data_IF_421311372925
#
_entry.id   IF_421311372925
#
_cell.length_a   1.000
_cell.length_b   1.000
_cell.length_c   1.000
_cell.angle_alpha   90.00
_cell.angle_beta   90.00
_cell.angle_gamma   90.00
#
_symmetry.space_group_name_H-M   'P 1'
#
loop_
_entity.id
_entity.type
_entity.pdbx_description
1 polymer ?
#
# COMPACT_ATOMS: atom_id res chain seq x y z
N UNK A 1 8.68 28.39 -29.84
CA UNK A 1 7.07 28.01 -29.39
C UNK A 1 6.94 26.68 -29.70
N UNK A 2 6.95 25.63 -29.32
CA UNK A 2 7.18 24.55 -30.06
C UNK A 2 5.45 24.03 -28.85
N UNK A 3 4.48 24.23 -29.55
CA UNK A 3 2.95 23.39 -29.30
C UNK A 3 3.32 22.39 -28.95
N UNK A 4 2.61 21.89 -27.81
CA UNK A 4 2.69 20.74 -27.02
C UNK A 4 1.44 19.81 -27.36
N UNK A 5 1.94 18.93 -28.43
CA UNK A 5 1.01 17.87 -29.28
C UNK A 5 1.40 17.14 -27.92
N UNK A 6 0.20 17.53 -27.09
CA UNK A 6 -0.58 16.37 -26.01
C UNK A 6 -0.71 14.95 -26.68
N UNK A 7 0.30 14.23 -26.31
CA UNK A 7 0.16 12.73 -26.73
C UNK A 7 -0.85 12.18 -26.48
N UNK A 8 -1.91 11.39 -27.17
CA UNK A 8 -3.07 10.14 -26.46
C UNK A 8 -2.55 9.43 -25.66
N UNK A 9 -1.55 8.88 -25.78
CA UNK A 9 -0.97 7.87 -25.08
C UNK A 9 -0.76 8.35 -23.78
N UNK A 10 -0.29 9.21 -23.36
CA UNK A 10 -0.24 10.05 -22.05
C UNK A 10 -1.42 9.99 -21.20
N UNK A 11 -2.51 9.81 -21.54
CA UNK A 11 -4.00 9.74 -20.90
C UNK A 11 -4.13 8.06 -20.62
N UNK A 12 -3.78 7.33 -21.42
CA UNK A 12 -3.49 5.87 -21.43
C UNK A 12 -2.27 5.53 -20.19
N UNK A 13 -1.19 5.88 -20.46
CA UNK A 13 -0.07 5.88 -19.36
C UNK A 13 -0.22 6.52 -18.41
N UNK A 14 -1.02 7.11 -18.08
CA UNK A 14 -1.22 8.09 -16.98
C UNK A 14 -2.22 6.79 -15.66
N UNK A 15 -3.23 5.80 -16.99
CA UNK A 15 -4.25 4.99 -15.88
C UNK A 15 -3.01 3.78 -14.95
N UNK A 16 -2.15 3.05 -16.06
CA UNK A 16 -1.13 2.60 -15.18
C UNK A 16 -0.78 2.43 -14.34
N UNK A 17 -0.18 3.61 -14.08
CA UNK A 17 0.51 4.62 -12.79
C UNK A 17 -0.18 4.35 -11.42
N UNK A 18 -1.99 5.44 -11.86
CA UNK A 18 -2.83 5.52 -11.18
C UNK A 18 -3.62 3.86 -10.98
N UNK A 19 -3.66 3.11 -11.38
CA UNK A 19 -3.91 1.51 -11.38
C UNK A 19 -3.27 1.06 -10.23
N UNK A 20 -1.94 0.81 -10.54
CA UNK A 20 -0.68 0.47 -9.47
C UNK A 20 -1.08 0.88 -8.01
N UNK A 21 -1.01 2.52 -8.17
CA UNK A 21 -1.47 2.91 -7.14
C UNK A 21 -2.30 2.70 -6.19
N UNK A 22 -3.37 2.87 -6.72
CA UNK A 22 -4.74 2.04 -6.31
C UNK A 22 -4.16 0.47 -5.46
N UNK A 23 -3.94 -0.46 -6.01
CA UNK A 23 -3.25 -1.89 -6.11
C UNK A 23 -2.67 -1.76 -4.80
N UNK A 24 -1.31 -0.89 -4.64
CA UNK A 24 -0.19 -0.75 -3.58
C UNK A 24 -1.07 -0.22 -2.33
N UNK A 25 -1.46 0.93 -2.46
CA UNK A 25 -2.35 1.79 -1.68
C UNK A 25 -3.62 0.75 -0.57
N UNK A 26 -4.33 0.09 -1.66
CA UNK A 26 -5.21 -0.77 -0.69
C UNK A 26 -4.28 -2.11 -0.23
N UNK A 27 -3.41 -2.49 -0.80
CA UNK A 27 -2.61 -3.26 0.29
C UNK A 27 -1.85 -2.67 1.50
N UNK A 28 -1.63 -1.48 1.58
CA UNK A 28 -0.59 -1.26 2.69
C UNK A 28 -1.34 -1.17 3.50
N UNK A 29 -2.70 -1.22 4.13
CA UNK A 29 -3.07 -1.30 5.70
C UNK A 29 -2.79 -2.58 6.15
N UNK A 30 -3.36 -3.31 5.42
CA UNK A 30 -3.53 -5.32 5.99
C UNK A 30 -1.79 -5.58 5.86
N UNK A 31 -0.93 -4.93 4.94
CA UNK A 31 0.49 -5.37 4.94
C UNK A 31 1.32 -4.80 5.95
N UNK A 32 0.89 -4.16 6.69
CA UNK A 32 1.79 -3.22 7.63
C UNK A 32 1.50 -3.64 8.95
N UNK A 33 -0.50 -3.60 8.91
CA UNK A 33 -0.72 -4.22 10.77
C UNK A 33 -0.24 -6.01 10.66
N UNK A 34 -0.04 -6.51 9.34
CA UNK A 34 0.02 -7.92 9.73
C UNK A 34 1.66 -7.74 9.86
N UNK A 35 2.83 -6.80 9.33
CA UNK A 35 3.88 -7.03 9.79
C UNK A 35 4.21 -6.48 11.20
N UNK A 36 3.47 -5.71 11.66
CA UNK A 36 3.16 -4.91 13.45
C UNK A 36 3.00 -6.18 14.58
N UNK A 37 2.00 -7.02 13.49
CA UNK A 37 1.67 -8.18 14.22
C UNK A 37 2.82 -8.99 15.00
N UNK A 38 3.60 -9.17 14.14
CA UNK A 38 4.47 -10.54 14.51
C UNK A 38 5.77 -9.23 15.29
N UNK A 39 5.74 -7.92 15.64
CA UNK A 39 6.51 -7.00 16.40
C UNK A 39 6.45 -6.60 17.63
N UNK A 40 4.87 -7.43 18.08
CA UNK A 40 4.11 -7.95 19.55
C UNK A 40 5.03 -8.31 20.45
N UNK A 41 5.57 -7.88 21.29
CA UNK A 41 6.10 -8.53 22.54
C UNK A 41 5.41 -8.81 23.38
N UNK A 42 5.67 -10.09 23.70
CA UNK A 42 5.10 -11.28 24.91
C UNK A 42 5.17 -10.29 26.18
N UNK A 43 4.22 -9.65 26.95
CA UNK A 43 4.05 -9.47 27.97
C UNK A 43 3.21 -9.69 29.31
N UNK A 44 3.79 -10.40 30.35
CA UNK A 44 2.96 -11.49 31.26
C UNK A 44 1.15 -10.54 31.67
N UNK A 45 0.37 -11.33 31.22
CA UNK A 45 -0.75 -10.85 31.55
C UNK A 45 -2.01 -9.89 30.29
N UNK A 46 -0.82 -10.20 29.21
CA UNK A 46 -1.44 -9.23 28.18
C UNK A 46 -2.26 -10.39 27.27
N UNK A 47 -3.49 -10.30 26.88
CA UNK A 47 -4.35 -11.11 25.86
C UNK A 47 -3.87 -11.25 24.77
N UNK A 48 -3.06 -10.28 24.37
CA UNK A 48 -2.80 -9.84 22.79
C UNK A 48 -1.84 -11.21 22.13
N UNK A 49 -0.73 -11.78 22.43
CA UNK A 49 0.31 -12.28 22.31
C UNK A 49 -0.92 -13.64 21.89
N UNK A 50 -1.66 -13.71 22.85
CA UNK A 50 -2.89 -15.39 22.60
C UNK A 50 -3.32 -15.22 21.53
N UNK A 51 -4.10 -13.79 21.39
CA UNK A 51 -5.19 -13.38 20.31
C UNK A 51 -4.50 -13.97 18.57
N UNK A 52 -3.20 -13.27 19.34
CA UNK A 52 -2.42 -13.41 17.41
C UNK A 52 -1.90 -15.16 17.14
N UNK A 53 -1.83 -15.76 18.07
CA UNK A 53 -1.38 -17.19 17.93
C UNK A 53 -2.79 -17.97 17.38
N UNK A 54 -3.51 -17.37 17.92
CA UNK A 54 -5.08 -18.09 17.51
C UNK A 54 -5.33 -17.52 15.77
N UNK A 55 -4.86 -16.81 15.44
CA UNK A 55 -5.25 -16.40 14.06
C UNK A 55 -5.21 -17.08 12.94
N UNK A 56 -5.91 -18.21 12.32
CA UNK A 56 -5.86 -18.72 10.84
C UNK A 56 -4.96 -18.15 9.95
N UNK A 57 -5.54 -17.05 9.59
CA UNK A 57 -4.82 -15.69 8.15
C UNK A 57 -4.41 -14.48 8.73
N UNK A 58 -3.23 -14.00 8.03
CA UNK A 58 -2.47 -12.62 8.03
C UNK A 58 -3.78 -11.28 8.18
N UNK A 59 -4.68 -11.57 7.53
CA UNK A 59 -6.38 -11.12 7.57
C UNK A 59 -6.66 -11.16 9.06
N UNK A 60 -6.82 -12.08 9.79
CA UNK A 60 -7.33 -11.80 11.09
C UNK A 60 -6.07 -11.38 11.90
N UNK A 61 -5.28 -11.86 11.68
CA UNK A 61 -4.01 -11.20 12.55
C UNK A 61 -3.64 -9.24 12.23
N UNK A 62 -3.99 -8.79 11.13
CA UNK A 62 -3.99 -7.41 10.90
C UNK A 62 -5.35 -6.82 11.39
N UNK A 63 -6.21 -7.36 11.34
CA UNK A 63 -7.78 -7.04 12.50
C UNK A 63 -7.67 -6.78 13.44
N UNK A 64 -7.11 -7.84 14.32
CA UNK A 64 -6.69 -8.44 16.14
C UNK A 64 -5.35 -6.50 15.93
N UNK A 65 -4.52 -6.43 15.45
CA UNK A 65 -3.98 -5.57 15.48
C UNK A 65 -4.92 -3.99 15.42
N UNK A 66 -5.51 -3.99 14.29
CA UNK A 66 -6.01 -2.47 13.76
C UNK A 66 -7.30 -2.46 15.32
N UNK A 67 -7.93 -3.06 15.76
CA UNK A 67 -8.99 -3.14 16.71
C UNK A 67 -7.83 -3.01 17.98
N UNK A 68 -6.83 -3.24 18.60
CA UNK A 68 -5.89 -3.17 18.96
C UNK A 68 -5.44 -1.73 18.85
N UNK A 69 -5.23 -1.02 18.00
CA UNK A 69 -4.79 0.24 18.31
C UNK A 69 -5.70 1.06 18.10
N UNK A 70 -6.69 1.24 17.93
CA UNK A 70 -8.15 1.95 18.44
C UNK A 70 -8.12 1.95 19.76
N UNK A 71 -8.24 0.87 20.74
CA UNK A 71 -8.58 0.86 22.24
C UNK A 71 -7.43 0.73 23.23
N UNK A 72 -6.15 1.12 22.77
CA UNK A 72 -5.49 1.26 23.71
C UNK A 72 -4.42 2.40 23.33
N UNK A 73 -3.79 3.09 23.94
CA UNK A 73 -3.03 4.15 23.95
C UNK A 73 -1.53 3.90 24.03
N UNK A 74 -1.16 2.75 24.26
CA UNK A 74 0.06 1.94 24.03
C UNK A 74 0.00 0.97 23.17
N UNK A 75 1.46 0.34 22.66
CA UNK A 75 1.65 -1.00 21.74
C UNK A 75 2.78 -1.85 22.35
N UNK A 76 2.39 -2.96 22.75
CA UNK A 76 4.00 -3.48 23.04
C UNK A 76 4.97 -4.51 22.05
N UNK A 77 5.78 -3.33 21.75
CA UNK A 77 6.59 -3.44 20.90
C UNK A 77 7.92 -4.69 21.09
N UNK A 78 8.56 -5.44 20.36
CA UNK A 78 9.82 -5.55 21.05
C UNK A 78 10.64 -4.97 20.34
N UNK A 79 11.87 -5.22 21.50
CA UNK A 79 12.93 -3.91 21.18
C UNK A 79 14.28 -4.30 20.26
N UNK A 80 14.17 -4.05 19.39
CA UNK A 80 15.12 -3.82 18.49
C UNK A 80 15.74 -3.11 17.55
N UNK A 81 16.71 -3.19 16.47
CA UNK A 81 17.08 -1.68 16.07
C UNK A 81 15.79 -1.20 15.05
N UNK A 82 14.72 -1.87 14.78
CA UNK A 82 13.72 -1.69 14.14
C UNK A 82 12.36 -0.75 14.97
N UNK A 83 12.89 -0.54 16.34
CA UNK A 83 11.55 0.08 16.95
C UNK A 83 11.36 1.40 16.74
N UNK A 84 12.06 2.28 16.12
CA UNK A 84 11.80 3.47 15.70
C UNK A 84 10.83 3.45 14.97
N UNK A 85 10.92 2.71 13.83
CA UNK A 85 10.16 2.25 11.93
C UNK A 85 9.43 1.80 12.28
N UNK A 86 8.99 0.82 13.82
CA UNK A 86 7.31 0.47 14.39
C UNK A 86 6.68 1.11 14.75
N UNK A 87 7.19 1.80 15.63
CA UNK A 87 7.00 3.24 16.26
C UNK A 87 6.06 3.90 15.30
N UNK A 88 7.06 4.34 14.19
CA UNK A 88 6.44 5.16 12.99
C UNK A 88 5.67 4.81 12.54
N UNK A 89 5.38 3.48 12.19
CA UNK A 89 4.44 2.51 11.70
C UNK A 89 3.05 2.77 12.49
N UNK A 90 3.06 2.25 13.59
CA UNK A 90 1.84 2.36 14.51
C UNK A 90 1.55 3.69 14.48
N UNK A 91 1.95 4.89 14.74
CA UNK A 91 2.03 6.63 14.09
C UNK A 91 1.17 6.72 12.85
N UNK A 92 1.62 5.98 11.98
CA UNK A 92 0.30 6.15 10.72
C UNK A 92 -0.82 4.92 10.43
N UNK A 93 -0.53 3.74 11.44
CA UNK A 93 -1.50 3.24 11.23
C UNK A 93 -3.15 3.48 12.17
N UNK A 94 -2.72 4.24 12.83
CA UNK A 94 -3.23 4.89 14.09
C UNK A 94 -3.54 6.19 13.29
N UNK A 95 -3.27 7.11 12.55
CA UNK A 95 -3.39 8.45 11.19
C UNK A 95 -4.88 7.67 10.87
N UNK A 96 -4.27 6.32 9.55
CA UNK A 96 -4.93 5.83 9.07
C UNK A 96 -6.28 5.47 9.61
N UNK A 97 -6.80 4.85 10.95
CA UNK A 97 -7.50 4.11 11.53
C UNK A 97 -8.87 5.40 12.15
N UNK A 98 -8.10 6.46 12.70
CA UNK A 98 -8.67 7.42 12.52
C UNK A 98 -9.47 8.35 11.09
N UNK A 99 -9.28 8.35 10.50
CA UNK A 99 -9.24 9.22 9.32
C UNK A 99 -8.90 8.34 7.38
N UNK A 100 -9.79 7.08 7.30
CA UNK A 100 -8.82 6.30 6.37
C UNK A 100 -9.03 7.00 5.41
N UNK A 101 -10.11 7.72 4.83
CA UNK A 101 -10.18 8.33 3.16
C UNK A 101 -9.55 9.20 3.39
N UNK A 102 -9.14 10.12 4.08
CA UNK A 102 -7.61 11.32 3.66
C UNK A 102 -6.00 10.68 3.68
N UNK A 103 -6.03 9.51 4.33
CA UNK A 103 -4.90 9.04 4.70
C UNK A 103 -4.32 8.41 3.26
N UNK A 104 -5.41 7.45 2.76
CA UNK A 104 -5.67 6.45 1.83
C UNK A 104 -5.40 7.45 0.77
N UNK A 105 -5.84 8.91 0.47
CA UNK A 105 -5.74 8.97 -0.69
C UNK A 105 -4.55 9.86 -0.96
N UNK A 106 -3.98 10.75 0.20
CA UNK A 106 -3.23 11.05 0.12
C UNK A 106 -1.36 9.67 0.07
N UNK A 107 -1.87 8.65 0.83
CA UNK A 107 -0.68 7.83 0.27
C UNK A 107 -1.00 7.45 -1.22
N UNK A 108 -2.05 7.03 -2.28
CA UNK A 108 -2.22 6.68 -2.95
C UNK A 108 -1.61 8.46 -4.30
N UNK A 109 -1.71 9.45 -3.59
CA UNK A 109 -0.81 10.51 -4.44
C UNK A 109 0.47 10.52 -4.54
N UNK A 110 1.34 10.00 -3.43
CA UNK A 110 2.31 9.93 -3.31
C UNK A 110 2.76 8.53 -4.38
N UNK A 111 2.02 7.47 -4.29
CA UNK A 111 2.40 6.54 -4.85
C UNK A 111 2.37 6.57 -6.19
N UNK A 112 1.31 7.28 -7.06
CA UNK A 112 0.98 7.69 -8.18
C UNK A 112 2.02 8.75 -8.91
N UNK A 113 2.30 9.90 -8.20
CA UNK A 113 3.03 10.07 -8.88
C UNK A 113 4.92 9.76 -8.62
N UNK A 114 5.02 9.17 -8.25
CA UNK A 114 6.32 8.29 -7.81
C UNK A 114 6.14 7.00 -8.99
N UNK A 115 5.14 6.49 -9.55
CA UNK A 115 4.93 5.74 -10.70
C UNK A 115 5.16 6.32 -11.77
N UNK A 116 4.40 7.58 -11.62
CA UNK A 116 4.22 8.46 -13.24
C UNK A 116 5.94 9.08 -13.35
N UNK A 117 6.76 9.40 -12.56
CA UNK A 117 8.58 9.57 -12.33
C UNK A 117 9.03 8.31 -12.83
N UNK A 118 8.76 7.30 -12.75
CA UNK A 118 9.38 6.00 -13.32
C UNK A 118 9.08 5.95 -14.57
N UNK A 119 7.50 6.34 -15.16
CA UNK A 119 7.45 6.27 -16.25
C UNK A 119 8.29 7.11 -17.28
N UNK A 120 8.32 8.25 -16.85
CA UNK A 120 9.27 9.50 -17.04
C UNK A 120 10.82 8.69 -17.66
N UNK A 121 11.56 8.34 -16.43
CA UNK A 121 12.24 8.22 -16.76
C UNK A 121 12.54 7.05 -17.68
N UNK A 122 11.57 5.69 -17.89
CA UNK A 122 11.26 4.89 -18.64
C UNK A 122 11.59 5.10 -20.05
N UNK A 123 10.63 6.34 -20.69
CA UNK A 123 10.78 7.01 -21.93
C UNK A 123 11.96 7.69 -22.15
N UNK A 124 13.07 8.43 -21.14
CA UNK A 124 13.84 8.99 -21.80
C UNK A 124 15.09 8.59 -21.45
N UNK A 125 14.83 7.29 -21.02
CA UNK A 125 16.03 5.97 -21.01
C UNK A 125 15.98 5.54 -22.75
N UNK A 126 14.91 4.86 -23.24
CA UNK A 126 14.25 4.30 -24.42
C UNK A 126 14.27 5.31 -25.12
N UNK A 127 13.94 6.61 -25.44
CA UNK A 127 13.65 7.55 -26.52
C UNK A 127 14.68 8.25 -26.54
N UNK A 128 15.26 8.82 -25.65
CA UNK A 128 16.72 9.36 -25.67
C UNK A 128 17.96 8.62 -25.64
N UNK A 129 18.09 7.51 -25.47
CA UNK A 129 19.26 6.22 -25.28
C UNK A 129 20.04 6.66 -24.26
N UNK A 130 19.41 7.52 -23.25
CA UNK A 130 20.32 8.10 -22.26
C UNK A 130 20.30 7.57 -20.92
N UNK A 131 21.26 6.21 -20.59
CA UNK A 131 20.84 5.50 -19.00
C UNK A 131 21.42 6.60 -18.04
N UNK A 132 22.20 7.51 -18.46
CA UNK A 132 22.93 8.47 -17.35
C UNK A 132 22.07 9.55 -16.67
N UNK A 133 20.51 9.31 -16.72
CA UNK A 133 19.44 10.41 -16.23
C UNK A 133 19.93 10.47 -14.71
N UNK A 134 20.26 11.58 -13.99
CA UNK A 134 20.82 11.80 -12.65
C UNK A 134 19.24 10.96 -11.58
N UNK A 135 18.54 11.31 -11.93
CA UNK A 135 16.97 10.86 -11.42
C UNK A 135 16.79 9.40 -11.47
N UNK A 136 17.23 8.40 -12.44
CA UNK A 136 16.98 7.02 -12.67
C UNK A 136 17.22 5.98 -11.18
N UNK A 137 18.53 6.07 -11.16
CA UNK A 137 18.27 5.83 -9.63
C UNK A 137 17.74 6.01 -8.15
N UNK A 138 17.17 7.25 -8.33
CA UNK A 138 16.45 8.13 -7.09
C UNK A 138 15.12 7.19 -7.48
N UNK A 139 15.13 7.09 -8.90
CA UNK A 139 12.97 6.49 -8.80
C UNK A 139 13.15 5.40 -8.95
N UNK A 140 13.75 4.50 -9.29
CA UNK A 140 13.99 3.56 -9.00
C UNK A 140 14.21 2.32 -7.66
N UNK A 141 15.27 3.52 -6.45
CA UNK A 141 15.23 3.08 -5.67
C UNK A 141 13.99 3.32 -4.40
N UNK A 142 12.63 4.20 -5.48
CA UNK A 142 11.92 3.97 -4.70
C UNK A 142 10.37 3.37 -5.26
N UNK A 143 10.66 3.64 -6.66
CA UNK A 143 9.66 2.24 -6.87
C UNK A 143 9.78 0.86 -7.65
N UNK A 144 10.78 0.01 -7.72
CA UNK A 144 10.99 -1.11 -7.75
C UNK A 144 10.22 -1.94 -6.77
N UNK A 145 10.47 -1.74 -5.27
CA UNK A 145 9.30 -2.29 -4.84
C UNK A 145 7.85 -1.86 -4.89
N UNK A 146 7.67 -0.94 -5.32
CA UNK A 146 6.17 -0.69 -5.33
C UNK A 146 5.71 -1.07 -6.84
N UNK A 147 6.35 -1.41 -7.91
CA UNK A 147 5.84 -2.18 -8.65
C UNK A 147 6.13 -3.62 -8.24
N UNK A 148 6.78 -4.43 -7.72
CA UNK A 148 6.88 -5.53 -7.28
C UNK A 148 5.58 -5.90 -6.67
N UNK A 149 5.06 -4.99 -5.37
CA UNK A 149 3.68 -4.96 -4.37
C UNK A 149 2.22 -5.18 -5.43
N UNK A 150 2.46 -4.23 -6.46
CA UNK A 150 1.54 -4.15 -7.31
C UNK A 150 1.20 -5.04 -8.69
N UNK A 151 2.44 -6.13 -8.86
CA UNK A 151 2.74 -7.04 -9.68
C UNK A 151 2.19 -8.55 -8.74
N UNK A 152 2.35 -8.33 -7.38
CA UNK A 152 2.26 -9.55 -6.18
C UNK A 152 0.86 -9.62 -6.19
N UNK A 153 0.68 -8.43 -6.27
CA UNK A 153 -1.17 -8.27 -5.76
C UNK A 153 -2.02 -9.02 -7.04
N UNK A 154 -1.26 -8.83 -8.47
CA UNK A 154 -2.31 -9.09 -9.65
C UNK A 154 -2.05 -10.48 -9.29
N UNK A 155 -0.73 -11.17 -9.32
CA UNK A 155 -0.33 -12.28 -9.30
C UNK A 155 -1.31 -13.42 -8.62
N UNK A 156 -1.50 -12.46 -6.76
CA UNK A 156 -2.13 -13.45 -5.95
C UNK A 156 -3.60 -13.32 -6.05
N UNK A 157 -4.06 -12.22 -6.74
CA UNK A 157 -5.35 -12.53 -6.90
C UNK A 157 -5.82 -13.49 -8.16
N UNK A 158 -5.13 -13.59 -9.02
CA UNK A 158 -5.12 -14.52 -10.32
C UNK A 158 -5.11 -15.69 -10.24
N UNK A 159 -3.84 -16.32 -9.48
CA UNK A 159 -3.82 -17.94 -8.76
C UNK A 159 -4.94 -18.43 -7.38
N UNK A 160 -4.96 -17.18 -6.79
CA UNK A 160 -6.34 -17.39 -5.75
C UNK A 160 -8.00 -17.25 -6.19
N UNK A 161 -8.37 -16.22 -6.53
CA UNK A 161 -9.53 -15.79 -6.83
C UNK A 161 -9.66 -15.70 -8.80
N UNK A 162 -9.02 -16.29 -9.33
CA UNK A 162 -9.42 -15.92 -10.65
C UNK A 162 -9.72 -14.68 -11.36
N UNK A 163 -8.77 -13.35 -10.60
CA UNK A 163 -9.45 -12.46 -11.06
C UNK A 163 -9.02 -11.38 -12.04
N UNK A 164 -9.26 -11.32 -13.16
CA UNK A 164 -8.33 -10.62 -14.24
C UNK A 164 -8.03 -8.82 -13.71
N UNK A 165 -6.55 -9.05 -14.26
CA UNK A 165 -5.94 -8.02 -13.36
C UNK A 165 -7.18 -6.21 -13.90
N UNK A 166 -7.36 -6.08 -14.92
CA UNK A 166 -8.03 -5.11 -15.06
C UNK A 166 -9.38 -4.32 -14.07
N UNK A 167 -9.75 -5.76 -13.75
CA UNK A 167 -11.20 -5.87 -12.66
C UNK A 167 -10.84 -5.57 -11.13
N UNK A 168 -9.59 -6.03 -10.78
CA UNK A 168 -9.05 -6.11 -9.56
C UNK A 168 -8.53 -4.45 -9.44
N UNK A 169 -7.77 -4.09 -10.29
CA UNK A 169 -7.85 -2.30 -10.39
C UNK A 169 -9.04 -1.82 -10.32
N UNK A 170 -9.65 -2.11 -10.98
CA UNK A 170 -11.67 -1.25 -10.93
C UNK A 170 -12.21 -1.58 -9.11
N UNK A 171 -12.05 -2.55 -8.80
CA UNK A 171 -12.55 -3.01 -7.38
C UNK A 171 -11.32 -1.95 -6.40
N UNK A 172 -9.57 -2.45 -6.32
CA UNK A 172 -9.55 -1.34 -5.55
C UNK A 172 -9.71 -0.26 -5.98
N UNK A 173 -9.95 0.85 -7.02
CA UNK A 173 -10.37 1.92 -7.58
C UNK A 173 -11.63 2.61 -6.27
N UNK A 174 -12.48 1.52 -6.86
CA UNK A 174 -14.04 1.25 -5.57
C UNK A 174 -13.82 1.13 -4.54
N UNK A 175 -13.20 0.43 -3.96
CA UNK A 175 -12.69 0.31 -2.54
C UNK A 175 -11.92 1.52 -1.61
N UNK A 176 -10.92 2.60 -2.41
CA UNK A 176 -10.71 3.47 -1.95
C UNK A 176 -11.62 4.76 -1.83
N UNK A 177 -12.48 4.88 -2.71
CA UNK A 177 -13.73 5.45 -3.14
C UNK A 177 -15.01 5.63 -1.86
N UNK A 178 -14.91 4.03 -1.39
CA UNK A 178 -15.94 3.87 -0.65
C UNK A 178 -15.84 3.54 0.83
N UNK A 179 -14.43 3.62 1.13
CA UNK A 179 -13.72 3.61 2.24
C UNK A 179 -13.81 4.44 3.55
N UNK A 180 -14.54 3.81 4.98
CA UNK A 180 -15.31 4.71 5.64
C UNK A 180 -16.78 4.94 5.43
N UNK A 181 -17.43 4.31 4.38
CA UNK A 181 -18.75 4.81 4.14
C UNK A 181 -19.45 3.37 5.02
N UNK A 182 -20.26 3.24 5.44
CA UNK A 182 -20.90 2.10 6.18
C UNK A 182 -21.48 0.97 5.20
N UNK A 183 -20.84 1.19 3.68
CA UNK A 183 -21.78 0.25 3.12
C UNK A 183 -20.47 -0.09 2.63
N UNK A 184 -18.87 0.29 3.01
CA UNK A 184 -17.59 0.41 2.20
C UNK A 184 -16.92 -0.71 3.00
N UNK A 185 -15.94 -1.30 2.19
CA UNK A 185 -15.11 -2.05 2.46
C UNK A 185 -13.94 -2.06 3.65
N UNK A 186 -13.69 -2.57 5.14
CA UNK A 186 -13.10 -2.30 6.37
C UNK A 186 -11.57 -2.76 5.41
N UNK A 187 -10.68 -1.58 6.23
CA UNK A 187 -9.58 -1.84 5.56
C UNK A 187 -8.10 -2.70 5.64
N UNK A 188 -8.64 -4.02 6.34
CA UNK A 188 -8.14 -5.26 5.84
C UNK A 188 -8.55 -5.94 4.69
N UNK A 189 -9.63 -5.42 4.22
CA UNK A 189 -10.33 -6.02 2.84
C UNK A 189 -10.29 -5.23 1.85
N UNK A 190 -9.63 -4.29 1.69
CA UNK A 190 -9.47 -3.16 0.85
C UNK A 190 -9.18 -3.65 -0.26
N UNK A 191 -8.53 -4.96 -0.78
CA UNK A 191 -8.18 -5.57 -1.63
C UNK A 191 -8.46 -7.56 -1.68
N UNK A 192 -9.46 -8.02 -1.45
CA UNK A 192 -9.64 -9.30 -1.85
C UNK A 192 -10.79 -9.22 -2.70
#
# INVERSE_FOLDING_TARGET
MLTEARDPDEREKVVAASRAAALVACSWPRAELTALSYRVREVPGDPLPGKLAACASNRERAAVIAAELESRGGFPLVRSWRTASDAAAIHRMRELLADPRRVLERVRGYLEMSLRRLYRCRNIVLHGGSIGGIALPAALRTTAPLVGAALDRIAHAHLVADTPPLVLASRAETALRMVGDDLGPGLCDLID
#
